data_IF_887790004941
#
_entry.id   IF_887790004941
#
_cell.length_a   1.000
_cell.length_b   1.000
_cell.length_c   1.000
_cell.angle_alpha   90.00
_cell.angle_beta   90.00
_cell.angle_gamma   90.00
#
_symmetry.space_group_name_H-M   'P 1'
#
loop_
_entity.id
_entity.type
_entity.pdbx_description
1 polymer ?
#
# COMPACT_ATOMS: atom_id res chain seq x y z
N UNK A 1 -20.15 38.47 -61.20
CA UNK A 1 -20.08 38.32 -60.01
C UNK A 1 -21.07 37.58 -59.51
N UNK A 2 -21.03 36.33 -58.79
CA UNK A 2 -22.17 36.28 -57.77
C UNK A 2 -21.35 35.21 -56.84
N UNK A 3 -21.65 36.19 -55.51
CA UNK A 3 -20.46 35.67 -54.45
C UNK A 3 -21.25 34.91 -53.16
N UNK A 4 -20.94 33.79 -52.93
CA UNK A 4 -21.39 33.33 -51.48
C UNK A 4 -22.48 32.53 -51.33
N UNK A 5 -23.11 31.32 -51.04
CA UNK A 5 -23.12 31.03 -49.21
C UNK A 5 -22.57 29.38 -49.04
N UNK A 6 -21.43 29.62 -48.63
CA UNK A 6 -20.86 28.25 -47.95
C UNK A 6 -21.12 28.45 -46.57
N UNK A 7 -22.03 27.96 -45.95
CA UNK A 7 -22.62 27.64 -45.15
C UNK A 7 -21.46 26.68 -43.96
N UNK A 8 -20.27 27.27 -43.75
CA UNK A 8 -19.22 26.74 -42.81
C UNK A 8 -20.10 25.62 -41.25
N UNK A 9 -20.87 24.59 -41.12
CA UNK A 9 -21.08 23.97 -40.39
C UNK A 9 -20.52 23.41 -39.79
N UNK A 10 -19.27 24.66 -38.45
CA UNK A 10 -18.80 24.58 -37.69
C UNK A 10 -18.74 23.86 -36.31
N UNK A 11 -20.10 22.99 -36.29
CA UNK A 11 -20.63 22.50 -35.10
C UNK A 11 -20.05 21.98 -34.26
N UNK A 12 -19.34 23.03 -33.24
CA UNK A 12 -18.92 21.96 -31.79
C UNK A 12 -19.15 20.79 -31.69
N UNK A 13 -17.77 20.15 -32.16
CA UNK A 13 -17.03 19.10 -31.62
C UNK A 13 -16.71 19.46 -29.67
N UNK A 14 -17.25 19.72 -28.70
CA UNK A 14 -16.93 19.96 -27.48
C UNK A 14 -17.24 18.61 -26.77
N UNK A 15 -16.07 18.08 -27.21
CA UNK A 15 -15.98 16.76 -26.10
C UNK A 15 -15.89 17.44 -24.72
N UNK A 16 -17.03 16.77 -24.12
CA UNK A 16 -16.67 16.65 -22.69
C UNK A 16 -14.85 16.32 -22.46
N UNK A 17 -14.05 17.44 -22.53
CA UNK A 17 -12.90 16.72 -21.80
C UNK A 17 -12.52 15.87 -20.68
N UNK A 18 -12.89 14.81 -20.67
CA UNK A 18 -12.57 13.30 -19.66
C UNK A 18 -12.02 14.26 -18.72
N UNK A 19 -12.61 14.73 -17.55
CA UNK A 19 -12.40 15.59 -16.50
C UNK A 19 -10.96 15.08 -16.03
N UNK A 20 -10.22 15.52 -15.08
CA UNK A 20 -9.07 15.69 -14.74
C UNK A 20 -9.01 14.39 -14.50
N UNK A 21 -8.32 13.56 -15.29
CA UNK A 21 -7.27 12.14 -14.86
C UNK A 21 -7.05 11.90 -13.62
N UNK A 22 -8.24 11.05 -13.28
CA UNK A 22 -7.48 9.74 -11.93
C UNK A 22 -6.66 10.55 -10.82
N UNK A 23 -7.22 10.76 -9.83
CA UNK A 23 -6.70 11.27 -8.74
C UNK A 23 -5.25 11.10 -8.67
N UNK A 24 -4.16 11.98 -7.70
CA UNK A 24 -2.56 11.40 -8.04
C UNK A 24 -2.77 10.44 -6.47
N UNK A 25 -3.49 9.02 -6.55
CA UNK A 25 -2.88 8.04 -6.21
C UNK A 25 -1.89 8.02 -5.05
N UNK A 26 -0.63 8.58 -5.26
CA UNK A 26 0.71 8.50 -4.93
C UNK A 26 0.27 9.78 -3.97
N UNK A 27 -0.48 10.53 -3.69
CA UNK A 27 -0.66 11.68 -3.38
C UNK A 27 -1.96 10.86 -1.48
N UNK A 28 -1.66 11.22 -0.52
CA UNK A 28 -2.59 10.94 0.60
C UNK A 28 -3.28 11.52 1.09
N UNK A 29 -4.31 12.57 -0.13
CA UNK A 29 -5.07 13.59 0.11
C UNK A 29 -6.39 13.40 1.06
N UNK A 30 -6.64 11.86 1.16
CA UNK A 30 -7.27 11.19 2.19
C UNK A 30 -6.89 9.92 3.09
N UNK A 31 -7.15 9.62 4.12
CA UNK A 31 -6.68 8.34 4.87
C UNK A 31 -7.02 7.14 4.16
N UNK A 32 -6.84 6.32 4.07
CA UNK A 32 -6.46 5.25 2.78
C UNK A 32 -6.25 3.98 4.14
N UNK A 33 -6.90 3.10 3.91
CA UNK A 33 -5.92 1.55 4.01
C UNK A 33 -5.18 1.34 2.42
N UNK A 34 -3.80 1.06 3.00
CA UNK A 34 -2.55 0.69 2.15
C UNK A 34 -2.46 -0.60 1.80
N UNK A 35 -2.53 -1.81 2.68
CA UNK A 35 -2.34 -2.79 2.80
C UNK A 35 -2.88 -3.52 4.40
N UNK A 36 -2.69 -4.93 4.28
CA UNK A 36 -2.58 -5.68 5.76
C UNK A 36 -1.18 -6.78 5.70
N UNK A 37 -0.71 -7.15 6.36
CA UNK A 37 0.60 -8.02 6.54
C UNK A 37 -0.41 -8.80 7.92
N UNK A 38 -0.21 -10.48 7.19
CA UNK A 38 -0.58 -11.59 7.84
C UNK A 38 0.48 -12.34 8.64
N UNK A 39 0.47 -12.07 9.85
CA UNK A 39 1.42 -12.61 10.47
C UNK A 39 1.02 -13.94 11.11
N UNK A 40 1.40 -14.92 10.86
CA UNK A 40 1.53 -16.31 11.75
C UNK A 40 1.49 -16.45 13.04
N UNK A 41 0.75 -16.74 13.98
CA UNK A 41 1.25 -16.93 15.30
C UNK A 41 2.05 -18.00 15.77
N UNK A 42 3.29 -17.80 16.46
CA UNK A 42 4.20 -18.66 16.50
C UNK A 42 6.04 -18.67 15.30
N UNK A 43 4.71 -17.75 14.25
CA UNK A 43 6.19 -17.24 13.21
C UNK A 43 5.67 -16.11 12.35
N UNK A 44 5.68 -15.09 12.93
CA UNK A 44 5.36 -13.77 12.05
C UNK A 44 6.32 -13.91 10.69
N UNK A 45 6.93 -14.37 10.46
CA UNK A 45 8.20 -13.72 8.75
C UNK A 45 7.04 -14.99 8.14
N UNK A 46 6.15 -15.54 8.32
CA UNK A 46 5.13 -15.78 7.61
C UNK A 46 4.12 -15.55 7.27
N UNK A 47 3.76 -15.26 5.68
CA UNK A 47 2.41 -14.56 5.09
C UNK A 47 1.47 -15.71 5.51
N UNK A 48 1.57 -16.62 5.18
CA UNK A 48 0.45 -17.88 4.72
C UNK A 48 0.23 -18.78 5.97
N UNK A 49 -0.97 -18.55 6.67
CA UNK A 49 -1.36 -19.19 7.62
C UNK A 49 -1.64 -20.49 7.14
N UNK A 50 -1.53 -21.79 7.56
CA UNK A 50 -2.16 -22.99 7.36
C UNK A 50 -3.58 -23.32 7.94
N UNK A 51 -4.42 -24.01 7.55
CA UNK A 51 -5.29 -24.46 8.07
C UNK A 51 -5.35 -25.11 9.84
N UNK A 52 -6.54 -24.18 10.36
CA UNK A 52 -5.83 -24.12 11.85
C UNK A 52 -5.58 -23.87 12.70
N UNK A 53 -4.48 -22.76 11.91
CA UNK A 53 -3.65 -21.75 12.45
C UNK A 53 -4.31 -20.60 12.84
N UNK A 54 -3.55 -19.78 13.78
CA UNK A 54 -4.30 -18.22 13.84
C UNK A 54 -2.94 -17.51 13.05
N UNK A 55 -3.45 -15.96 12.63
CA UNK A 55 -2.79 -15.06 12.53
C UNK A 55 -3.27 -13.52 12.43
N UNK A 56 -3.03 -12.67 12.82
CA UNK A 56 -2.46 -11.54 13.29
C UNK A 56 -2.52 -10.70 11.59
N UNK A 57 -3.80 -10.04 11.60
CA UNK A 57 -3.78 -8.77 10.43
C UNK A 57 -3.16 -7.76 10.67
N UNK A 58 -2.05 -7.37 10.49
CA UNK A 58 -2.10 -6.14 10.69
C UNK A 58 -1.97 -5.29 9.55
N UNK A 59 -2.73 -4.04 9.88
CA UNK A 59 -3.20 -3.12 8.73
C UNK A 59 -2.41 -1.82 8.50
N UNK A 60 -1.53 -1.14 7.78
CA UNK A 60 -1.12 0.05 6.97
C UNK A 60 -2.21 0.81 6.68
N UNK A 61 -2.91 1.86 7.68
CA UNK A 61 -3.70 2.67 7.65
C UNK A 61 -2.74 4.01 7.46
N UNK A 62 -3.19 4.67 6.66
CA UNK A 62 -2.22 6.16 6.38
C UNK A 62 -3.09 7.00 5.69
N UNK A 63 -2.49 8.02 6.10
CA UNK A 63 -3.20 9.61 6.53
C UNK A 63 -2.31 10.58 6.84
N UNK A 64 -2.69 12.10 6.16
CA UNK A 64 -1.82 12.97 6.26
C UNK A 64 -1.98 13.88 7.83
N UNK A 65 -2.80 13.21 8.34
CA UNK A 65 -2.98 14.22 10.29
C UNK A 65 -3.21 13.05 11.18
N UNK A 66 -2.43 11.77 10.71
CA UNK A 66 -1.98 10.57 11.56
C UNK A 66 -3.65 10.47 12.61
N UNK A 67 -4.75 10.25 11.65
CA UNK A 67 -6.23 9.98 12.47
C UNK A 67 -5.76 8.38 13.10
N UNK A 68 -6.18 7.93 14.11
CA UNK A 68 -6.28 6.78 14.59
C UNK A 68 -7.60 5.82 14.13
N UNK A 69 -7.62 4.76 13.46
CA UNK A 69 -8.33 4.26 13.15
C UNK A 69 -9.41 3.07 13.93
N UNK A 70 -10.39 2.93 14.11
CA UNK A 70 -11.06 1.81 14.47
C UNK A 70 -11.52 1.04 12.96
N UNK A 71 -11.46 -0.28 13.36
CA UNK A 71 -11.83 -1.45 11.86
C UNK A 71 -12.84 -2.98 12.17
N UNK A 72 -13.71 -3.22 11.60
CA UNK A 72 -13.73 -4.86 11.78
C UNK A 72 -13.93 -5.43 10.56
N UNK A 73 -13.26 -6.62 10.16
CA UNK A 73 -13.07 -7.49 8.86
C UNK A 73 -13.90 -8.65 9.55
N UNK A 74 -14.15 -8.71 8.23
CA UNK A 74 -15.19 -10.27 8.05
C UNK A 74 -14.22 -11.15 7.38
N UNK A 75 -13.56 -12.63 7.47
CA UNK A 75 -12.92 -13.75 6.84
C UNK A 75 -14.06 -14.63 6.03
N UNK A 76 -13.79 -15.07 5.07
CA UNK A 76 -14.84 -16.04 4.22
C UNK A 76 -13.29 -16.65 3.26
N UNK A 77 -13.41 -17.84 3.01
CA UNK A 77 -13.03 -18.53 1.85
C UNK A 77 -13.24 -17.93 0.39
N UNK A 78 -12.22 -17.69 -0.49
CA UNK A 78 -12.54 -17.19 -1.67
C UNK A 78 -13.20 -18.01 -2.82
N UNK A 79 -14.24 -16.94 -3.61
CA UNK A 79 -14.44 -18.01 -4.71
C UNK A 79 -13.73 -18.35 -5.77
N UNK A 80 -13.38 -19.47 -6.27
CA UNK A 80 -12.58 -19.30 -7.90
C UNK A 80 -13.34 -17.92 -8.81
N UNK A 81 -12.38 -17.06 -8.58
CA UNK A 81 -12.53 -16.20 -9.82
C UNK A 81 -11.37 -15.65 -11.00
N UNK A 82 -12.12 -15.52 -11.73
CA UNK A 82 -10.70 -15.61 -12.93
C UNK A 82 -11.04 -14.04 -13.30
N UNK A 83 -12.46 -13.29 -13.33
CA UNK A 83 -12.47 -11.99 -13.57
C UNK A 83 -13.95 -11.64 -12.72
N UNK A 84 -13.34 -10.18 -12.24
CA UNK A 84 -14.37 -9.41 -11.50
C UNK A 84 -13.36 -9.18 -9.93
N UNK A 85 -14.65 -8.58 -9.34
CA UNK A 85 -14.07 -8.67 -7.56
C UNK A 85 -14.62 -9.94 -7.41
N UNK A 86 -13.26 -10.10 -6.19
CA UNK A 86 -13.68 -11.32 -5.22
C UNK A 86 -14.63 -11.62 -4.66
N UNK A 87 -15.38 -12.70 -4.46
CA UNK A 87 -16.49 -13.20 -3.27
C UNK A 87 -16.08 -14.30 -2.22
N UNK A 88 -16.62 -14.18 -1.53
CA UNK A 88 -16.84 -15.59 -0.56
C UNK A 88 -17.77 -16.68 -1.36
N UNK A 89 -16.71 -18.27 -0.91
CA UNK A 89 -17.14 -19.11 -1.54
C UNK A 89 -18.46 -20.04 -0.28
N UNK A 90 -18.42 -19.21 0.48
CA UNK A 90 -19.27 -19.39 1.50
C UNK A 90 -19.84 -18.87 2.33
N UNK A 91 -20.51 -18.97 3.68
CA UNK A 91 -20.48 -18.15 4.89
C UNK A 91 -18.73 -17.76 5.48
N UNK A 92 -18.92 -16.50 6.04
CA UNK A 92 -17.64 -16.24 7.05
C UNK A 92 -17.84 -17.04 7.87
N UNK A 93 -16.34 -17.62 7.64
CA UNK A 93 -15.96 -18.22 9.41
C UNK A 93 -15.54 -17.68 10.35
N UNK A 94 -14.80 -16.30 10.14
CA UNK A 94 -14.63 -15.67 11.48
C UNK A 94 -14.94 -14.09 10.71
N UNK A 95 -15.01 -13.02 12.15
CA UNK A 95 -15.30 -11.69 12.35
C UNK A 95 -14.36 -11.10 13.19
N UNK A 96 -13.26 -10.39 12.94
CA UNK A 96 -12.51 -10.12 13.53
C UNK A 96 -12.82 -8.31 13.95
N UNK A 97 -13.14 -7.40 15.59
CA UNK A 97 -13.12 -6.17 15.27
C UNK A 97 -11.89 -5.96 15.90
N UNK A 98 -11.70 -4.66 15.74
CA UNK A 98 -10.57 -3.41 16.07
C UNK A 98 -10.92 -2.32 16.50
N UNK A 99 -12.03 -2.40 17.54
CA UNK A 99 -12.49 -1.24 18.25
C UNK A 99 -12.13 -0.12 18.84
N UNK A 100 -10.91 -0.38 19.48
CA UNK A 100 -10.28 0.86 20.09
C UNK A 100 -9.23 1.80 18.57
N UNK A 101 -9.26 2.75 18.48
CA UNK A 101 -8.58 3.56 17.35
C UNK A 101 -7.12 3.13 17.49
N UNK A 102 -6.54 3.22 16.82
CA UNK A 102 -5.28 3.15 16.52
C UNK A 102 -4.43 2.88 14.88
N UNK A 103 -3.38 3.90 14.69
CA UNK A 103 -2.63 4.00 13.88
C UNK A 103 -2.51 2.90 12.86
N UNK A 104 -2.37 2.26 13.73
CA UNK A 104 -1.76 0.32 13.59
C UNK A 104 -2.58 -0.49 13.95
N UNK A 105 -4.25 -0.80 13.49
CA UNK A 105 -5.17 -1.54 13.60
C UNK A 105 -4.67 -2.88 13.65
N UNK A 106 -4.75 -4.11 14.61
CA UNK A 106 -4.52 -5.22 14.73
C UNK A 106 -5.72 -6.27 15.08
N UNK A 107 -5.88 -7.43 14.22
CA UNK A 107 -6.82 -7.93 14.11
C UNK A 107 -6.73 -9.99 14.10
N UNK A 108 -7.36 -10.27 14.92
CA UNK A 108 -6.70 -11.78 14.85
C UNK A 108 -7.82 -12.68 13.99
N UNK A 109 -7.53 -13.63 13.12
CA UNK A 109 -8.16 -14.64 12.44
C UNK A 109 -7.91 -16.16 13.16
N UNK A 110 -8.23 -16.92 12.70
CA UNK A 110 -8.30 -18.40 12.94
C UNK A 110 -9.04 -19.09 11.54
N UNK A 111 -7.87 -19.59 10.85
CA UNK A 111 -8.04 -20.53 9.54
C UNK A 111 -9.03 -21.68 10.18
N UNK A 112 -10.05 -21.66 9.24
CA UNK A 112 -10.76 -23.16 9.33
C UNK A 112 -10.24 -24.77 9.17
N UNK A 113 -10.21 -25.59 9.27
CA UNK A 113 -9.80 -27.03 9.13
C UNK A 113 -9.61 -26.92 7.31
N UNK A 114 -8.40 -27.69 7.12
CA UNK A 114 -8.05 -28.31 5.77
C UNK A 114 -9.35 -28.59 5.14
N UNK A 115 -10.21 -28.94 5.15
CA UNK A 115 -11.68 -29.77 4.75
C UNK A 115 -12.48 -28.52 4.22
N UNK A 116 -12.42 -27.56 5.09
CA UNK A 116 -12.96 -26.53 4.92
C UNK A 116 -12.58 -25.24 3.43
N UNK A 117 -11.54 -25.81 2.48
CA UNK A 117 -10.92 -25.63 1.75
C UNK A 117 -10.97 -25.87 0.41
N UNK A 118 -11.37 -27.51 0.75
CA UNK A 118 -11.79 -28.81 -0.50
C UNK A 118 -11.91 -28.18 -1.69
N UNK A 119 -11.57 -28.30 -2.75
CA UNK A 119 -12.48 -27.31 -4.23
C UNK A 119 -12.10 -25.78 -4.41
N UNK A 120 -11.47 -25.74 -3.32
CA UNK A 120 -11.20 -23.67 -3.36
C UNK A 120 -9.94 -24.12 -4.00
N UNK A 121 -9.41 -22.14 -4.61
CA UNK A 121 -8.63 -22.07 -4.38
C UNK A 121 -6.73 -21.77 -3.50
N UNK A 122 -7.66 -22.04 -2.21
CA UNK A 122 -7.05 -21.59 -1.09
C UNK A 122 -6.66 -20.19 -0.75
N UNK A 123 -7.56 -19.49 -1.39
CA UNK A 123 -7.93 -17.76 -0.97
C UNK A 123 -8.20 -17.74 0.16
N UNK A 124 -8.09 -16.73 1.12
CA UNK A 124 -8.91 -16.04 2.30
C UNK A 124 -9.38 -14.93 1.59
N UNK A 125 -10.50 -14.90 1.90
CA UNK A 125 -11.15 -12.63 1.23
C UNK A 125 -11.51 -12.57 2.51
N UNK A 126 -10.99 -11.16 2.81
CA UNK A 126 -10.73 -10.36 3.96
C UNK A 126 -11.77 -8.86 2.99
N UNK A 127 -13.15 -8.98 4.35
CA UNK A 127 -13.59 -7.69 3.85
C UNK A 127 -14.28 -6.83 5.17
N UNK A 128 -14.16 -5.85 4.81
CA UNK A 128 -14.00 -4.91 6.09
C UNK A 128 -14.09 -3.36 5.86
N UNK A 129 -14.40 -2.96 6.83
CA UNK A 129 -15.13 -1.60 6.98
C UNK A 129 -13.52 -0.44 8.09
N UNK A 130 -13.13 0.46 7.58
CA UNK A 130 -12.51 1.14 8.33
C UNK A 130 -12.93 2.82 8.85
N UNK A 131 -13.25 3.25 10.07
CA UNK A 131 -13.56 4.46 10.25
C UNK A 131 -12.61 5.09 11.10
N UNK A 132 -12.26 6.28 10.60
CA UNK A 132 -11.64 7.93 11.22
C UNK A 132 -12.84 8.19 12.27
N UNK A 133 -12.39 7.64 13.69
CA UNK A 133 -13.42 7.92 14.62
C UNK A 133 -14.84 7.03 14.62
N UNK A 134 -15.43 6.85 15.54
CA UNK A 134 -16.58 6.32 15.49
C UNK A 134 -16.42 4.58 15.78
N UNK A 135 -17.08 4.30 15.70
CA UNK A 135 -17.30 2.45 16.21
C UNK A 135 -17.74 1.78 14.50
N UNK A 136 -16.65 0.99 14.00
CA UNK A 136 -17.20 0.12 12.86
C UNK A 136 -18.17 -0.96 13.04
N UNK A 137 -19.43 -1.16 12.19
CA UNK A 137 -19.72 -2.09 11.80
C UNK A 137 -19.82 -2.99 9.96
N UNK A 138 -20.24 -3.78 10.35
CA UNK A 138 -19.90 -4.90 9.18
C UNK A 138 -20.77 -4.12 7.92
N UNK A 139 -21.82 -3.01 8.10
CA UNK A 139 -22.57 -2.41 7.05
C UNK A 139 -21.63 -0.96 6.54
N UNK A 140 -20.88 -0.83 7.87
CA UNK A 140 -20.04 0.89 7.43
C UNK A 140 -20.12 1.19 8.96
N UNK A 141 -19.69 2.39 9.24
CA UNK A 141 -19.45 2.83 10.26
C UNK A 141 -20.56 3.51 10.90
N UNK A 142 -21.00 4.15 12.24
CA UNK A 142 -21.76 4.57 12.67
C UNK A 142 -21.49 6.18 12.15
N UNK A 143 -22.75 6.82 13.30
CA UNK A 143 -23.28 8.22 12.90
C UNK A 143 -21.76 9.17 12.93
N UNK A 144 -20.98 9.05 14.07
CA UNK A 144 -20.13 9.30 14.51
C UNK A 144 -19.17 9.96 13.85
N UNK A 145 -18.22 8.86 13.23
CA UNK A 145 -17.39 8.60 11.83
C UNK A 145 -17.30 9.89 11.12
N UNK A 146 -15.66 10.45 10.53
CA UNK A 146 -15.54 11.70 10.22
C UNK A 146 -15.43 10.75 8.84
N UNK A 147 -14.65 9.82 8.39
CA UNK A 147 -14.64 8.94 7.17
C UNK A 147 -14.60 7.58 7.49
N UNK A 148 -14.83 7.04 6.20
CA UNK A 148 -15.35 5.64 6.10
C UNK A 148 -14.44 5.36 5.05
N UNK A 149 -13.67 3.96 4.85
CA UNK A 149 -12.67 3.12 3.88
C UNK A 149 -13.49 2.11 3.94
N UNK A 150 -14.05 1.41 2.79
CA UNK A 150 -13.96 -0.18 2.86
C UNK A 150 -12.85 -1.15 2.07
N UNK A 151 -12.56 -2.10 2.33
CA UNK A 151 -11.68 -2.62 2.25
C UNK A 151 -12.62 -4.26 1.76
N UNK A 152 -11.20 -4.91 0.94
CA UNK A 152 -11.66 -5.57 0.36
C UNK A 152 -10.02 -6.68 -0.27
N UNK A 153 -9.50 -7.65 0.50
CA UNK A 153 -7.96 -7.72 0.28
C UNK A 153 -8.35 -9.61 0.62
N UNK A 154 -7.07 -10.07 0.04
CA UNK A 154 -6.67 -11.53 -0.85
C UNK A 154 -5.62 -11.70 -0.24
N UNK A 155 -5.56 -13.47 0.77
CA UNK A 155 -4.19 -13.90 0.84
C UNK A 155 -4.42 -15.41 0.65
N UNK A 156 -3.39 -16.12 0.38
CA UNK A 156 -3.42 -17.60 0.30
C UNK A 156 -3.52 -18.02 1.63
N UNK A 157 -3.90 -19.28 1.72
CA UNK A 157 -3.75 -20.36 2.42
C UNK A 157 -2.46 -21.29 2.78
N UNK A 158 -1.70 -21.51 3.55
CA UNK A 158 -0.88 -22.68 3.13
C UNK A 158 -1.14 -24.34 3.07
N UNK A 159 -1.99 -24.65 2.00
CA UNK A 159 -2.09 -25.95 1.42
C UNK A 159 -1.74 -27.02 0.93
N UNK A 160 -1.51 -27.86 2.00
CA UNK A 160 -0.45 -29.03 1.54
C UNK A 160 1.02 -29.34 2.09
N UNK A 161 1.77 -29.18 1.16
CA UNK A 161 3.20 -29.42 1.22
C UNK A 161 4.09 -28.27 0.44
N UNK A 162 3.36 -27.43 0.59
CA UNK A 162 3.93 -26.00 -0.12
C UNK A 162 4.85 -25.48 0.58
N UNK A 163 6.00 -24.87 0.30
CA UNK A 163 6.71 -24.45 0.80
C UNK A 163 6.33 -22.82 1.86
N UNK A 164 6.56 -22.75 3.13
CA UNK A 164 5.51 -21.51 2.91
C UNK A 164 5.96 -20.39 2.42
N UNK A 165 5.47 -19.31 2.18
CA UNK A 165 6.22 -18.04 1.94
C UNK A 165 5.76 -16.69 2.92
N UNK A 166 7.13 -16.50 2.88
CA UNK A 166 7.34 -15.39 4.19
C UNK A 166 6.99 -13.89 3.82
N UNK A 167 7.06 -13.16 4.38
CA UNK A 167 6.91 -11.56 3.62
C UNK A 167 8.07 -10.91 3.53
N UNK A 168 8.47 -10.17 2.22
CA UNK A 168 9.08 -9.82 1.77
C UNK A 168 9.84 -8.69 3.20
N UNK A 169 11.06 -8.40 2.93
CA UNK A 169 11.67 -7.45 3.83
C UNK A 169 12.23 -5.91 3.33
N UNK A 170 11.51 -5.06 3.38
CA UNK A 170 12.08 -3.95 3.37
C UNK A 170 12.37 -2.62 4.00
N UNK A 171 12.13 -2.86 5.50
CA UNK A 171 12.60 -1.78 6.73
C UNK A 171 13.82 -2.04 6.40
N UNK A 172 15.01 -2.72 6.56
CA UNK A 172 16.51 -2.76 6.79
C UNK A 172 16.60 -2.10 4.99
N UNK A 173 16.35 -1.54 4.19
CA UNK A 173 16.39 -1.13 3.27
C UNK A 173 17.41 -0.39 3.25
N UNK A 174 18.16 0.58 2.28
CA UNK A 174 19.47 1.66 2.62
C UNK A 174 18.17 2.77 1.63
N UNK A 175 17.42 3.54 2.10
CA UNK A 175 16.81 5.05 1.58
C UNK A 175 17.92 6.21 1.82
N UNK A 176 17.57 6.38 0.58
CA UNK A 176 18.57 7.71 0.46
C UNK A 176 17.83 8.98 0.21
N UNK A 177 17.66 10.39 0.20
CA UNK A 177 17.52 11.31 -0.04
C UNK A 177 18.93 12.33 -0.60
N UNK A 178 18.96 12.68 -1.67
CA UNK A 178 20.03 13.61 -2.25
C UNK A 178 21.38 12.81 -1.76
N UNK A 179 21.19 11.68 -2.08
CA UNK A 179 22.07 10.67 -1.69
C UNK A 179 22.88 10.22 -0.33
N UNK A 180 22.19 10.98 0.50
CA UNK A 180 22.19 11.18 2.18
C UNK A 180 21.36 9.77 3.20
N UNK A 181 21.89 9.16 3.27
CA UNK A 181 21.45 7.89 4.59
C UNK A 181 20.00 8.62 4.84
N UNK A 182 18.78 7.58 4.68
CA UNK A 182 17.15 8.44 5.19
C UNK A 182 16.96 7.19 6.40
N UNK A 183 16.57 7.19 7.31
CA UNK A 183 16.50 6.19 8.33
C UNK A 183 14.95 6.30 8.91
N UNK A 184 14.61 5.41 9.27
CA UNK A 184 13.55 5.60 9.65
C UNK A 184 12.82 6.66 10.64
N UNK A 185 11.55 7.49 10.55
CA UNK A 185 11.35 8.48 11.45
C UNK A 185 11.15 8.01 12.92
N UNK A 186 11.45 8.88 13.70
CA UNK A 186 10.84 9.27 14.75
C UNK A 186 9.00 8.83 14.78
N UNK A 187 8.17 8.28 15.86
CA UNK A 187 7.16 8.14 15.73
C UNK A 187 6.64 9.72 16.20
N UNK A 188 7.32 10.75 16.85
CA UNK A 188 6.35 11.89 17.26
C UNK A 188 6.94 13.05 16.17
N UNK A 189 6.46 13.26 14.65
CA UNK A 189 6.96 14.20 14.25
C UNK A 189 5.78 15.18 14.16
N UNK A 190 5.60 16.03 14.30
CA UNK A 190 4.39 17.12 14.26
C UNK A 190 3.73 17.24 12.82
N UNK A 191 3.16 17.35 11.61
CA UNK A 191 2.51 17.98 10.43
C UNK A 191 3.34 18.72 9.97
N UNK A 192 3.30 19.97 10.96
CA UNK A 192 3.82 20.88 10.53
C UNK A 192 5.22 21.76 11.89
N UNK A 193 5.65 22.91 11.69
CA UNK A 193 6.63 23.31 12.57
C UNK A 193 7.93 22.27 12.72
N UNK A 194 8.20 21.59 11.47
CA UNK A 194 9.26 20.81 11.53
C UNK A 194 10.62 21.45 12.18
N UNK A 195 10.59 22.47 11.31
CA UNK A 195 12.22 23.47 11.50
C UNK A 195 13.08 23.00 12.81
N UNK A 196 12.54 22.93 13.83
CA UNK A 196 13.56 22.64 15.20
C UNK A 196 14.09 21.44 15.11
N UNK A 197 13.62 20.30 14.38
CA UNK A 197 13.88 19.18 14.48
C UNK A 197 14.55 18.91 13.38
N UNK A 198 14.82 19.40 12.35
CA UNK A 198 15.64 18.95 10.52
C UNK A 198 16.95 18.86 10.93
N UNK A 199 17.68 18.03 10.37
CA UNK A 199 19.15 17.85 10.39
C UNK A 199 18.99 16.61 11.64
N UNK A 200 17.99 15.95 12.33
CA UNK A 200 18.51 14.58 12.98
C UNK A 200 18.79 13.86 12.07
N UNK A 201 19.15 12.47 11.78
CA UNK A 201 19.72 11.63 10.82
C UNK A 201 18.97 10.80 10.67
N UNK A 202 17.73 10.74 11.33
CA UNK A 202 16.39 10.22 10.90
C UNK A 202 15.40 10.91 10.15
N UNK A 203 15.72 12.45 10.20
CA UNK A 203 14.58 13.34 9.81
C UNK A 203 15.60 14.52 9.05
N UNK A 204 16.03 14.24 7.50
CA UNK A 204 16.70 15.49 7.08
C UNK A 204 15.77 16.20 6.68
N UNK A 205 15.71 17.76 6.45
CA UNK A 205 15.66 18.67 6.22
C UNK A 205 15.00 18.83 4.51
N UNK A 206 14.33 18.78 3.75
CA UNK A 206 14.66 19.90 2.01
C UNK A 206 14.10 21.25 2.20
N UNK A 207 15.18 21.79 1.16
CA UNK A 207 14.33 23.60 0.64
C UNK A 207 13.76 23.32 -0.21
N UNK A 208 12.22 24.32 0.20
CA UNK A 208 11.74 24.01 -0.99
C UNK A 208 12.31 24.58 -2.40
N UNK A 209 11.98 24.12 -3.54
CA UNK A 209 12.76 24.58 -5.14
C UNK A 209 11.43 24.87 -5.69
N UNK A 210 12.06 25.83 -6.69
CA UNK A 210 10.77 25.83 -8.33
C UNK A 210 11.13 24.33 -8.87
N UNK A 211 10.20 24.38 -9.92
CA UNK A 211 10.25 22.85 -11.32
C UNK A 211 11.85 23.39 -11.78
N UNK A 212 12.41 22.59 -11.48
CA UNK A 212 13.94 22.36 -12.61
C UNK A 212 14.61 21.68 -11.69
N UNK A 213 14.90 21.15 -10.09
CA UNK A 213 15.44 20.11 -9.49
C UNK A 213 15.02 19.51 -8.70
N UNK A 214 14.46 18.24 -9.23
CA UNK A 214 13.62 17.25 -8.47
C UNK A 214 14.51 16.58 -7.11
N UNK A 215 14.34 16.76 -5.70
CA UNK A 215 15.20 15.71 -4.97
C UNK A 215 15.08 14.27 -5.80
N UNK A 216 16.35 13.51 -5.02
CA UNK A 216 16.40 12.73 -5.38
C UNK A 216 16.05 11.57 -4.45
N UNK A 217 15.05 11.13 -4.40
CA UNK A 217 14.64 10.08 -3.39
C UNK A 217 14.77 8.97 -4.17
N UNK A 218 15.77 7.98 -2.97
CA UNK A 218 16.20 6.80 -3.64
C UNK A 218 15.75 5.32 -2.49
N UNK A 219 15.98 3.69 -3.06
CA UNK A 219 15.75 2.78 -2.13
C UNK A 219 16.73 1.88 -2.81
N UNK A 220 17.90 1.36 -2.00
CA UNK A 220 17.89 0.01 -2.56
C UNK A 220 17.25 -0.96 -2.69
N UNK A 221 17.62 -2.00 -3.27
CA UNK A 221 17.08 -3.52 -2.71
C UNK A 221 18.06 -4.71 -2.76
N UNK A 222 17.79 -5.67 -1.81
CA UNK A 222 18.24 -6.92 -2.29
C UNK A 222 17.71 -8.31 -2.31
N UNK A 223 18.20 -9.15 -3.18
CA UNK A 223 18.08 -10.43 -3.64
C UNK A 223 17.66 -11.41 -2.16
N UNK A 224 17.81 -10.69 -1.47
CA UNK A 224 17.24 -11.68 0.12
C UNK A 224 16.05 -11.80 0.43
N UNK A 225 15.53 -10.27 0.17
CA UNK A 225 14.15 -9.49 0.11
C UNK A 225 13.13 -10.67 -0.53
N UNK A 226 13.56 -11.49 -0.99
CA UNK A 226 12.71 -12.45 -1.60
C UNK A 226 12.96 -13.51 -1.54
N UNK A 227 11.83 -14.63 -1.79
CA UNK A 227 12.18 -15.62 -1.41
C UNK A 227 12.21 -16.89 -2.87
N UNK A 228 13.46 -17.78 -3.13
CA UNK A 228 12.83 -18.05 -4.10
C UNK A 228 11.59 -19.37 -4.04
N UNK A 229 11.25 -19.87 -4.90
CA UNK A 229 9.69 -20.70 -4.98
C UNK A 229 10.10 -21.49 -6.22
N UNK A 230 8.99 -22.61 -6.34
CA UNK A 230 9.40 -23.27 -7.30
C UNK A 230 7.68 -23.24 -8.50
N UNK A 231 8.18 -22.27 -9.35
CA UNK A 231 7.34 -22.21 -10.23
C UNK A 231 6.45 -23.32 -11.20
N UNK A 232 5.41 -23.76 -11.33
CA UNK A 232 4.83 -24.64 -12.59
C UNK A 232 4.15 -23.88 -13.57
N UNK A 233 5.35 -23.68 -14.73
CA UNK A 233 5.57 -23.16 -15.86
C UNK A 233 4.51 -24.06 -16.58
N UNK A 234 3.46 -23.66 -17.18
CA UNK A 234 2.62 -24.68 -18.48
C UNK A 234 3.62 -24.63 -19.87
N UNK A 235 3.75 -25.71 -20.22
CA UNK A 235 4.11 -25.67 -21.99
C UNK A 235 3.87 -26.69 -22.01
N UNK A 236 4.53 -27.32 -23.45
CA UNK A 236 3.74 -29.03 -23.83
C UNK A 236 4.34 -30.08 -22.76
N UNK A 237 5.14 -29.74 -22.07
CA UNK A 237 5.06 -30.69 -20.57
C UNK A 237 5.23 -29.91 -19.61
N UNK A 238 4.75 -29.72 -18.74
CA UNK A 238 4.58 -28.79 -17.30
C UNK A 238 5.61 -29.19 -16.53
N UNK A 239 6.34 -28.47 -16.09
CA UNK A 239 7.28 -28.48 -15.48
C UNK A 239 7.69 -27.32 -14.44
N UNK A 240 8.07 -27.65 -13.02
CA UNK A 240 8.61 -27.05 -11.71
C UNK A 240 9.83 -26.51 -12.18
N UNK A 241 10.07 -25.24 -12.38
CA UNK A 241 11.37 -24.41 -12.39
C UNK A 241 11.42 -23.57 -11.65
N UNK A 242 12.61 -23.39 -10.91
CA UNK A 242 13.01 -22.51 -9.44
C UNK A 242 12.95 -21.03 -9.61
N UNK A 243 12.05 -19.96 -9.70
CA UNK A 243 11.75 -18.72 -10.05
C UNK A 243 12.30 -18.23 -8.48
N UNK A 244 12.26 -16.70 -8.47
CA UNK A 244 12.22 -15.90 -7.39
C UNK A 244 10.85 -15.04 -7.31
N UNK A 245 10.56 -14.74 -6.43
CA UNK A 245 9.34 -13.48 -6.05
C UNK A 245 9.82 -12.64 -6.70
N UNK A 246 8.41 -11.38 -7.32
CA UNK A 246 8.11 -10.33 -7.96
C UNK A 246 8.16 -9.59 -6.69
N UNK A 247 8.80 -8.08 -6.59
CA UNK A 247 8.13 -7.31 -5.34
C UNK A 247 7.68 -6.51 -6.18
N UNK A 248 6.53 -5.85 -6.42
CA UNK A 248 5.32 -4.80 -6.41
C UNK A 248 5.81 -3.99 -5.28
N UNK A 249 6.34 -2.40 -5.19
CA UNK A 249 6.79 -1.81 -4.47
C UNK A 249 5.79 -0.02 -5.13
N UNK A 250 4.54 -0.17 -3.82
CA UNK A 250 3.79 1.12 -3.96
C UNK A 250 4.60 2.12 -3.22
N UNK A 251 4.59 3.14 -3.46
CA UNK A 251 4.89 4.27 -2.67
C UNK A 251 3.66 5.67 -2.96
N UNK A 252 3.82 6.03 -1.34
CA UNK A 252 2.70 7.31 -1.54
C UNK A 252 3.60 8.50 -0.70
N UNK A 253 3.20 9.49 -0.78
CA UNK A 253 3.52 10.69 -0.18
C UNK A 253 2.47 11.61 0.69
N UNK A 254 2.62 11.99 1.84
CA UNK A 254 1.41 12.77 2.79
C UNK A 254 1.46 14.54 1.92
N UNK A 255 2.44 14.56 0.79
CA UNK A 255 2.82 15.71 0.32
C UNK A 255 3.57 15.90 -0.69
N UNK A 256 2.69 16.82 -1.87
CA UNK A 256 4.02 16.78 -2.83
C UNK A 256 2.96 15.62 -4.00
N UNK A 257 3.75 15.63 -5.02
CA UNK A 257 3.18 14.32 -5.90
C UNK A 257 4.38 13.51 -6.81
N UNK A 258 3.85 12.37 -7.18
CA UNK A 258 4.55 11.02 -7.54
C UNK A 258 4.24 10.81 -9.07
N UNK A 259 5.66 10.91 -9.96
CA UNK A 259 4.97 10.55 -11.66
C UNK A 259 4.69 9.40 -11.59
N UNK A 260 5.10 8.38 -10.64
CA UNK A 260 4.88 6.78 -10.91
C UNK A 260 4.89 6.09 -9.29
N UNK A 261 3.84 5.48 -9.24
CA UNK A 261 3.13 5.15 -7.57
C UNK A 261 3.72 4.05 -7.45
N UNK A 262 4.24 3.05 -8.38
CA UNK A 262 4.75 1.60 -8.40
C UNK A 262 5.99 1.52 -8.95
N UNK A 263 6.78 0.59 -8.68
CA UNK A 263 7.74 -0.13 -9.84
C UNK A 263 7.73 -1.73 -8.94
N UNK A 264 8.05 -2.40 -9.77
CA UNK A 264 8.39 -3.46 -9.68
C UNK A 264 9.85 -4.20 -9.78
N UNK A 265 10.02 -4.89 -9.34
CA UNK A 265 11.26 -5.68 -9.16
C UNK A 265 11.38 -6.96 -9.27
N UNK A 266 11.96 -7.16 -10.73
CA UNK A 266 12.23 -8.77 -10.67
C UNK A 266 13.38 -9.10 -11.16
N UNK A 267 14.62 -8.47 -11.02
CA UNK A 267 15.86 -8.90 -11.47
C UNK A 267 16.86 -9.41 -10.36
N UNK A 268 17.71 -10.39 -10.42
CA UNK A 268 18.68 -10.94 -9.48
C UNK A 268 19.69 -10.26 -8.98
N UNK A 269 19.69 -9.25 -9.35
CA UNK A 269 20.67 -7.92 -8.82
C UNK A 269 19.73 -6.86 -8.21
N UNK A 270 20.73 -6.18 -7.40
CA UNK A 270 20.39 -5.23 -6.04
C UNK A 270 20.16 -4.26 -7.38
N UNK A 271 18.77 -3.49 -6.81
CA UNK A 271 18.35 -2.45 -7.62
C UNK A 271 18.16 -1.07 -7.34
N UNK A 272 19.08 0.05 -7.75
CA UNK A 272 18.39 1.28 -7.20
C UNK A 272 17.14 1.56 -7.92
N UNK A 273 16.05 1.62 -7.21
CA UNK A 273 15.18 2.65 -7.17
C UNK A 273 14.85 3.79 -7.08
N UNK A 274 14.86 4.95 -8.29
CA UNK A 274 14.89 5.92 -8.28
C UNK A 274 13.13 6.36 -7.73
N UNK A 275 12.98 7.62 -6.98
CA UNK A 275 11.76 7.82 -7.01
C UNK A 275 11.61 8.98 -7.09
N UNK A 276 11.30 9.95 -8.16
CA UNK A 276 11.12 11.03 -8.40
C UNK A 276 9.79 12.09 -7.94
N UNK A 277 10.00 12.60 -6.82
CA UNK A 277 9.76 13.72 -5.86
C UNK A 277 9.20 15.39 -6.54
N UNK A 278 7.86 15.29 -6.55
CA UNK A 278 7.71 17.02 -7.23
C UNK A 278 7.06 17.97 -5.95
N UNK A 279 7.79 18.64 -5.41
CA UNK A 279 7.20 19.19 -3.85
C UNK A 279 5.87 19.63 -3.95
N UNK A 280 5.09 19.65 -2.56
CA UNK A 280 3.85 20.69 -3.02
C UNK A 280 3.91 22.40 -3.35
N UNK A 281 3.14 22.58 -3.67
CA UNK A 281 2.95 24.19 -4.02
C UNK A 281 3.47 25.44 -2.43
N UNK A 282 4.32 26.08 -2.93
CA UNK A 282 4.65 27.17 -2.22
C UNK A 282 3.77 27.24 -0.82
N UNK A 283 2.94 27.37 -1.13
CA UNK A 283 1.86 27.99 -0.21
C UNK A 283 1.26 26.95 1.36
N UNK A 284 1.53 25.20 0.32
CA UNK A 284 1.45 24.74 1.23
C UNK A 284 2.55 24.00 2.18
N UNK A 285 3.69 25.49 1.97
CA UNK A 285 4.69 25.15 3.18
C UNK A 285 4.96 26.10 4.28
N UNK A 286 4.20 25.63 5.42
CA UNK A 286 4.35 26.75 6.21
C UNK A 286 5.77 27.30 6.59
N UNK A 287 5.91 28.27 7.16
CA UNK A 287 7.38 29.26 7.28
C UNK A 287 8.21 28.45 8.09
N UNK A 288 7.40 27.68 9.36
CA UNK A 288 8.28 27.16 10.45
C UNK A 288 8.44 24.82 9.98
N UNK A 289 8.17 24.62 8.74
CA UNK A 289 8.24 23.35 8.02
C UNK A 289 7.23 22.84 7.87
N UNK A 290 7.22 21.66 6.92
CA UNK A 290 6.32 20.61 6.60
C UNK A 290 6.27 19.47 6.91
N UNK A 291 6.09 18.59 7.38
CA UNK A 291 6.66 17.26 7.80
C UNK A 291 5.80 16.09 6.42
N UNK A 292 6.68 16.26 5.74
CA UNK A 292 6.45 14.77 4.38
C UNK A 292 6.71 14.12 4.68
N UNK A 293 5.98 12.89 4.72
CA UNK A 293 6.04 11.67 5.06
C UNK A 293 6.31 10.62 3.49
N UNK A 294 6.81 9.23 3.59
CA UNK A 294 6.85 8.73 2.27
C UNK A 294 6.95 7.44 2.77
N UNK A 295 5.55 6.39 2.53
CA UNK A 295 5.52 5.06 2.50
C UNK A 295 5.46 4.32 1.77
N UNK A 296 6.83 3.34 1.76
CA UNK A 296 6.84 2.30 0.62
C UNK A 296 6.23 1.06 1.07
N UNK A 297 5.70 0.59 0.46
CA UNK A 297 4.61 -1.15 0.73
C UNK A 297 5.24 -2.16 -0.42
N UNK A 298 6.19 -3.29 -0.10
CA UNK A 298 6.85 -4.15 -1.12
C UNK A 298 4.95 -5.45 -0.90
N UNK A 299 4.82 -5.76 -2.15
CA UNK A 299 4.04 -6.83 -2.18
C UNK A 299 4.81 -8.51 -2.76
N UNK A 300 4.64 -9.40 -2.52
CA UNK A 300 5.77 -10.72 -3.53
C UNK A 300 4.59 -11.00 -4.43
N UNK A 301 3.35 -10.83 -4.45
CA UNK A 301 2.55 -11.62 -5.19
C UNK A 301 1.93 -12.79 -4.82
N UNK A 302 2.53 -13.82 -3.83
CA UNK A 302 1.94 -14.73 -2.88
C UNK A 302 1.46 -14.85 -1.59
N UNK A 303 1.23 -13.45 -1.34
CA UNK A 303 0.48 -12.69 -0.10
C UNK A 303 1.29 -12.21 0.90
N UNK A 304 2.74 -12.05 0.59
CA UNK A 304 3.89 -11.30 2.04
C UNK A 304 3.78 -9.67 1.59
N UNK A 305 3.61 -9.09 2.14
CA UNK A 305 3.83 -7.49 2.42
C UNK A 305 4.30 -6.91 3.16
N UNK A 306 5.24 -6.04 3.11
CA UNK A 306 5.95 -5.33 4.22
C UNK A 306 6.09 -3.83 3.73
N UNK A 307 6.10 -2.91 4.63
CA UNK A 307 6.21 -1.43 5.02
C UNK A 307 7.27 -0.97 5.52
N UNK A 308 7.48 0.56 5.06
CA UNK A 308 8.35 0.88 5.79
C UNK A 308 7.76 2.50 5.48
N UNK A 309 8.22 3.54 6.36
CA UNK A 309 7.91 4.62 6.42
C UNK A 309 9.58 5.22 6.39
N UNK A 310 9.20 6.83 5.78
CA UNK A 310 10.49 7.91 5.66
C UNK A 310 9.40 9.10 5.82
N UNK A 311 10.70 10.04 6.54
CA UNK A 311 10.05 11.33 6.69
C UNK A 311 11.33 12.50 6.62
N UNK A 312 10.65 13.56 5.64
CA UNK A 312 11.44 14.61 6.15
C UNK A 312 10.95 16.22 6.65
N UNK A 313 11.69 17.07 6.85
CA UNK A 313 11.05 18.14 6.83
C UNK A 313 11.47 19.47 5.89
N UNK A 314 10.41 19.22 5.07
CA UNK A 314 10.50 20.88 4.03
C UNK A 314 9.96 22.06 4.18
N UNK A 315 11.01 22.61 4.04
CA UNK A 315 11.18 24.32 4.32
C UNK A 315 10.81 25.39 3.06
N UNK A 316 10.01 26.29 3.49
CA UNK A 316 10.22 27.20 2.30
C UNK A 316 11.99 28.01 2.42
N UNK A 317 11.94 28.58 0.73
CA UNK A 317 13.26 29.00 0.71
C UNK A 317 13.18 30.00 1.59
#
# INVERSE_FOLDING_TARGET
MKIRKLVCVLALLALPACGDMLENGGRLDRPRVLGVRVDVEGDPTRASPAPGETATLRWLVASADDVPWSGAVTACIGAPTQTGFPSCAGEPFAVAPSPTPSLEPAMTITLPSAEAFAGTTGDVLLLGVFCAGGAPTLDGCDEASVEEELVTFTFPASLGDAPPNHHPSIADEAFTYDGRAWAAPPDDLPATGCAARADEDAFPHATWRNEGEAPELSMTTHTDDREPYLELVFGETPMQVESREELTVSIVVSAGTLPRRQTVIFDDASLDVTIPWTHPSLDEVPADGLTVELIAVARDGRGGMDWTRRALCLLPE
#
